data_IF_083363760985
#
_entry.id   IF_083363760985
#
_cell.length_a   1.000
_cell.length_b   1.000
_cell.length_c   1.000
_cell.angle_alpha   90.00
_cell.angle_beta   90.00
_cell.angle_gamma   90.00
#
_symmetry.space_group_name_H-M   'P 1'
#
loop_
_entity.id
_entity.type
_entity.pdbx_description
1 polymer ?
#
# COMPACT_ATOMS: atom_id res chain seq x y z
N UNK A 1 -11.38 7.03 3.85
CA UNK A 1 -11.61 5.91 3.61
C UNK A 1 -10.69 5.33 3.33
N UNK A 2 -10.68 4.40 3.50
CA UNK A 2 -9.35 3.58 2.88
C UNK A 2 -9.49 2.56 1.88
N UNK A 3 -8.83 2.65 0.42
CA UNK A 3 -8.74 1.47 -0.70
C UNK A 3 -8.00 0.61 -0.83
N UNK A 4 -9.02 -0.43 -1.15
CA UNK A 4 -8.84 -2.05 -1.39
C UNK A 4 -8.38 -2.74 -2.40
N UNK A 5 -7.30 -3.38 -2.74
CA UNK A 5 -7.10 -4.06 -3.76
C UNK A 5 -6.25 -3.39 -5.07
N UNK A 6 -5.30 -2.45 -4.81
CA UNK A 6 -4.83 -2.04 -5.13
C UNK A 6 -3.52 -2.57 -5.84
N UNK A 7 -3.39 -2.90 -7.14
CA UNK A 7 -2.47 -3.93 -7.68
C UNK A 7 -1.63 -3.23 -8.84
N UNK A 8 -1.53 -2.20 -9.69
CA UNK A 8 -1.13 -1.31 -10.23
C UNK A 8 -1.16 0.06 -10.22
N UNK A 9 0.21 0.82 -11.15
CA UNK A 9 0.54 2.12 -10.85
C UNK A 9 -0.94 3.03 -11.21
N UNK A 10 -1.25 2.84 -12.01
CA UNK A 10 -2.73 3.51 -12.50
C UNK A 10 -3.87 3.36 -11.69
N UNK A 11 -4.24 2.76 -11.32
CA UNK A 11 -5.42 2.49 -10.04
C UNK A 11 -4.44 3.23 -8.84
N UNK A 12 -3.81 3.42 -8.25
CA UNK A 12 -2.79 4.32 -7.66
C UNK A 12 -3.09 5.69 -7.66
N UNK A 13 -2.43 6.65 -9.06
CA UNK A 13 -3.01 7.57 -9.35
C UNK A 13 -4.55 8.04 -9.81
N UNK A 14 -5.14 6.74 -10.60
CA UNK A 14 -6.82 7.64 -9.97
C UNK A 14 -7.40 7.95 -8.31
N UNK A 15 -7.07 6.92 -7.37
CA UNK A 15 -7.11 7.06 -6.09
C UNK A 15 -6.40 8.48 -5.54
N UNK A 16 -5.20 8.82 -6.03
CA UNK A 16 -4.58 10.29 -5.81
C UNK A 16 -5.41 11.06 -6.14
N UNK A 17 -5.34 11.14 -7.22
CA UNK A 17 -6.23 12.05 -8.10
C UNK A 17 -7.56 12.65 -7.54
N UNK A 18 -8.80 11.26 -6.91
CA UNK A 18 -9.92 11.20 -6.06
C UNK A 18 -9.48 11.66 -4.67
N UNK A 19 -8.29 12.22 -3.95
CA UNK A 19 -7.95 12.21 -2.66
C UNK A 19 -8.13 11.39 -1.61
N UNK A 20 -8.01 10.06 -1.91
CA UNK A 20 -7.56 8.64 -0.90
C UNK A 20 -6.63 8.58 -0.15
N UNK A 21 -6.47 9.08 0.55
CA UNK A 21 -4.83 9.26 1.68
C UNK A 21 -4.35 7.91 1.81
N UNK A 22 -5.08 6.87 1.99
CA UNK A 22 -5.03 5.42 2.35
C UNK A 22 -5.36 4.47 1.81
N UNK A 23 -4.62 3.58 1.39
CA UNK A 23 -4.79 2.67 0.75
C UNK A 23 -4.62 1.03 0.96
N UNK A 24 -4.36 0.20 0.15
CA UNK A 24 -3.81 -1.29 0.79
C UNK A 24 -4.03 -2.14 -1.02
N UNK A 25 -2.65 -3.17 -0.82
CA UNK A 25 -2.80 -4.29 -1.94
C UNK A 25 -1.86 -4.74 -2.56
N UNK A 26 -1.46 -5.58 -3.46
CA UNK A 26 -0.20 -6.24 -4.17
C UNK A 26 0.68 -5.26 -4.44
N UNK A 27 0.62 -3.95 -5.33
CA UNK A 27 1.24 -3.27 -5.51
C UNK A 27 1.97 -2.26 -4.45
N UNK A 28 1.49 -2.22 -3.26
CA UNK A 28 2.52 -2.43 -2.10
C UNK A 28 3.27 -3.60 -1.10
N UNK A 29 2.53 -4.54 -0.96
CA UNK A 29 3.26 -5.56 -0.41
C UNK A 29 2.06 -6.60 -0.66
N UNK A 30 2.62 -7.87 -0.56
CA UNK A 30 2.07 -9.25 -0.03
C UNK A 30 1.69 -9.22 1.30
N UNK A 31 0.11 -10.20 1.53
CA UNK A 31 0.21 -10.40 3.30
C UNK A 31 0.99 -11.54 3.69
N UNK A 32 1.67 -11.36 4.55
CA UNK A 32 2.74 -12.29 5.18
C UNK A 32 2.62 -12.36 6.45
N UNK A 33 4.21 -13.36 6.58
CA UNK A 33 4.08 -13.79 8.53
C UNK A 33 4.19 -11.80 9.15
N UNK A 34 3.69 -12.01 10.38
CA UNK A 34 3.92 -11.03 11.51
C UNK A 34 5.50 -10.38 11.25
N UNK A 35 6.50 -11.40 11.17
CA UNK A 35 8.07 -10.76 10.94
C UNK A 35 8.28 -9.63 9.95
N UNK A 36 7.41 -10.00 8.34
CA UNK A 36 7.38 -9.35 7.53
C UNK A 36 6.72 -7.54 7.88
N UNK A 37 5.87 -7.99 8.86
CA UNK A 37 5.91 -6.57 8.79
C UNK A 37 6.91 -5.55 9.65
N UNK A 38 7.71 -5.78 10.76
CA UNK A 38 9.10 -5.80 11.22
C UNK A 38 10.12 -5.15 10.13
N UNK A 39 10.45 -5.96 8.98
CA UNK A 39 11.40 -5.30 7.69
C UNK A 39 10.60 -4.54 7.16
N UNK A 40 9.12 -4.38 6.86
CA UNK A 40 8.76 -3.53 6.05
C UNK A 40 8.81 -1.79 6.71
N UNK A 41 8.74 -1.99 8.03
CA UNK A 41 9.07 -0.42 8.59
C UNK A 41 10.39 -0.03 9.14
N UNK A 42 11.23 -1.72 8.77
CA UNK A 42 12.18 -0.88 8.63
C UNK A 42 12.65 0.01 7.53
N UNK A 43 12.22 -0.53 6.44
CA UNK A 43 12.71 0.23 5.07
C UNK A 43 12.08 1.26 4.43
N UNK A 44 11.23 1.90 5.47
CA UNK A 44 10.50 3.18 5.11
C UNK A 44 10.56 4.12 6.26
N UNK A 45 11.98 4.04 7.21
CA UNK A 45 11.95 5.00 7.89
C UNK A 45 13.26 6.05 7.75
N UNK A 46 13.24 6.41 6.89
CA UNK A 46 14.44 7.50 6.08
C UNK A 46 14.41 8.63 6.46
#
# INVERSE_FOLDING_TARGET
VVAEGIESDEQLEVLRALGCDCGQGFLFARPGEASAVDEFVALTTL
#
